data_IF_049739409501
#
_entry.id   IF_049739409501
#
_cell.length_a   1.000
_cell.length_b   1.000
_cell.length_c   1.000
_cell.angle_alpha   90.00
_cell.angle_beta   90.00
_cell.angle_gamma   90.00
#
_symmetry.space_group_name_H-M   'P 1'
#
loop_
_entity.id
_entity.type
_entity.pdbx_description
1 polymer ?
#
# COMPACT_ATOMS: atom_id res chain seq x y z
N UNK A 1 -60.25 1.62 13.92
CA UNK A 1 -59.11 2.36 14.45
C UNK A 1 -58.32 0.91 15.21
N UNK A 2 -57.11 0.66 13.97
CA UNK A 2 -55.93 0.11 14.16
C UNK A 2 -54.49 0.52 13.72
N UNK A 3 -53.12 -0.06 14.61
CA UNK A 3 -51.95 0.51 14.28
C UNK A 3 -51.23 -0.21 13.21
N UNK A 4 -50.04 0.21 12.45
CA UNK A 4 -49.40 -0.33 12.02
C UNK A 4 -49.24 -0.46 10.42
N UNK A 5 -48.67 0.22 9.47
CA UNK A 5 -47.38 -0.43 8.73
C UNK A 5 -46.46 0.46 8.59
N UNK A 6 -45.85 0.32 9.50
CA UNK A 6 -44.37 0.95 8.89
C UNK A 6 -44.16 1.20 6.97
N UNK A 7 -43.61 2.15 6.88
CA UNK A 7 -43.37 2.44 5.66
C UNK A 7 -41.72 2.33 5.37
N UNK A 8 -41.00 0.90 5.94
CA UNK A 8 -39.73 0.75 5.08
C UNK A 8 -39.70 0.33 3.86
N UNK A 9 -39.20 1.85 3.64
CA UNK A 9 -38.67 2.14 1.88
C UNK A 9 -37.18 1.14 1.51
N UNK A 10 -37.55 -0.06 0.88
CA UNK A 10 -36.39 -0.86 0.80
C UNK A 10 -35.54 -0.05 -0.65
N UNK A 11 -34.31 -0.24 -0.41
CA UNK A 11 -32.68 -0.33 -1.59
C UNK A 11 -32.91 0.75 -2.32
N UNK A 12 -32.04 1.90 -1.48
CA UNK A 12 -31.14 2.63 -2.28
C UNK A 12 -29.67 2.13 -1.79
N UNK A 13 -29.00 1.50 -2.76
CA UNK A 13 -27.48 0.68 -2.76
C UNK A 13 -26.90 1.68 -2.94
N UNK A 14 -25.81 1.18 -2.49
CA UNK A 14 -24.24 1.51 -2.16
C UNK A 14 -23.82 3.24 -1.45
N UNK A 15 -24.07 3.35 -0.03
CA UNK A 15 -23.23 4.39 0.70
C UNK A 15 -21.94 3.31 0.71
N UNK A 16 -21.40 2.60 -0.21
CA UNK A 16 -20.05 1.87 0.15
C UNK A 16 -18.61 2.98 0.52
N UNK A 17 -18.72 3.96 1.47
CA UNK A 17 -17.81 4.55 1.69
C UNK A 17 -16.85 4.01 2.36
N UNK A 18 -17.22 2.92 2.24
CA UNK A 18 -15.58 1.60 2.51
C UNK A 18 -13.87 2.22 2.54
N UNK A 19 -13.43 2.72 3.14
CA UNK A 19 -11.88 3.05 2.86
C UNK A 19 -11.72 3.87 1.53
N UNK A 20 -12.20 5.04 1.20
CA UNK A 20 -11.16 5.95 0.69
C UNK A 20 -9.79 5.74 1.68
N UNK A 21 -9.21 4.83 1.40
CA UNK A 21 -7.64 4.79 2.20
C UNK A 21 -7.02 6.12 2.44
N UNK A 22 -7.26 6.19 3.78
CA UNK A 22 -6.08 7.70 3.89
C UNK A 22 -4.50 7.47 3.69
N UNK A 23 -4.52 7.83 2.40
CA UNK A 23 -3.18 7.62 1.86
C UNK A 23 -2.20 8.91 2.51
N UNK A 24 -2.78 10.41 3.19
CA UNK A 24 -2.45 11.55 3.20
C UNK A 24 -0.84 11.28 4.45
N UNK A 25 -0.67 10.13 4.86
CA UNK A 25 0.85 9.82 4.97
C UNK A 25 1.64 9.49 4.86
N UNK A 26 1.53 9.49 3.45
CA UNK A 26 2.60 8.45 2.75
C UNK A 26 3.50 9.81 2.02
N UNK A 27 4.34 9.60 2.89
CA UNK A 27 5.76 10.28 2.46
C UNK A 27 6.57 11.05 2.56
N UNK A 28 6.57 11.29 3.70
CA UNK A 28 7.80 12.43 4.50
C UNK A 28 9.34 11.33 4.32
N UNK A 29 9.67 10.74 3.51
CA UNK A 29 11.09 9.91 3.54
C UNK A 29 11.91 10.52 3.19
N UNK A 30 11.99 12.57 2.88
CA UNK A 30 12.72 13.09 3.16
C UNK A 30 13.80 13.76 4.36
N UNK A 31 12.62 13.29 5.47
CA UNK A 31 12.70 14.63 6.67
C UNK A 31 13.25 13.45 8.30
N UNK A 32 14.52 12.75 7.81
CA UNK A 32 14.92 12.24 9.09
C UNK A 32 14.85 10.64 9.99
N UNK A 33 14.92 9.91 9.02
CA UNK A 33 14.89 8.56 9.46
C UNK A 33 16.58 8.33 9.71
N UNK A 34 16.80 7.84 10.59
CA UNK A 34 17.84 7.28 10.98
C UNK A 34 18.20 6.13 10.06
N UNK A 35 18.07 5.94 8.91
CA UNK A 35 17.63 4.42 8.28
C UNK A 35 19.28 4.37 7.40
N UNK A 36 20.34 3.48 7.27
CA UNK A 36 21.05 3.47 6.74
C UNK A 36 20.61 3.58 4.87
N UNK A 37 21.38 3.36 4.35
CA UNK A 37 20.51 3.68 2.40
C UNK A 37 20.67 2.62 2.05
N UNK A 38 20.72 1.37 2.52
CA UNK A 38 20.04 -0.02 2.54
C UNK A 38 19.23 -0.40 2.49
N UNK A 39 18.65 -0.11 3.71
CA UNK A 39 17.43 0.00 4.16
C UNK A 39 16.19 0.85 3.73
N UNK A 40 16.57 1.63 3.25
CA UNK A 40 15.63 2.90 2.33
C UNK A 40 15.58 2.50 1.13
N UNK A 41 16.95 2.11 0.10
CA UNK A 41 16.76 0.61 -1.08
C UNK A 41 15.67 0.10 -0.96
N UNK A 42 15.57 -0.65 0.77
CA UNK A 42 14.56 -2.00 0.27
C UNK A 42 12.79 -1.70 0.76
N UNK A 43 13.09 -0.44 1.55
CA UNK A 43 11.80 0.10 1.39
C UNK A 43 10.79 1.03 0.22
N UNK A 44 12.09 1.72 -0.80
CA UNK A 44 11.64 2.35 -1.60
C UNK A 44 10.89 0.91 -2.54
N UNK A 45 11.90 0.16 -3.05
CA UNK A 45 11.52 -1.55 -3.95
C UNK A 45 10.28 -1.33 -3.64
N UNK A 46 10.30 -2.17 -1.62
CA UNK A 46 8.64 -2.36 -1.52
C UNK A 46 7.28 -1.72 -1.62
N UNK A 47 7.53 -0.50 -2.00
CA UNK A 47 6.79 0.53 -1.92
C UNK A 47 6.27 0.76 -3.77
N UNK A 48 7.10 0.05 -4.76
CA UNK A 48 7.09 -0.04 -5.71
C UNK A 48 6.46 -1.39 -6.45
N UNK A 49 6.62 -2.28 -5.63
CA UNK A 49 6.31 -3.63 -5.10
C UNK A 49 4.24 -3.27 -5.37
N UNK A 50 4.27 -2.89 -3.98
CA UNK A 50 2.85 -2.74 -3.46
C UNK A 50 1.70 -1.35 -4.90
N UNK A 51 2.58 -0.76 -5.47
CA UNK A 51 1.65 -0.13 -6.21
C UNK A 51 1.54 -0.39 -7.25
N UNK A 52 2.81 -1.35 -8.20
CA UNK A 52 2.23 -2.54 -9.18
C UNK A 52 1.00 -3.24 -9.03
N UNK A 53 1.37 -3.71 -7.95
CA UNK A 53 0.11 -5.05 -7.28
C UNK A 53 -1.00 -4.57 -7.10
N UNK A 54 -1.25 -3.16 -6.79
CA UNK A 54 -2.61 -2.18 -6.56
C UNK A 54 -2.85 -1.88 -8.07
N UNK A 55 -2.42 -1.80 -9.05
CA UNK A 55 -2.38 -1.18 -10.31
C UNK A 55 -2.98 -2.55 -10.87
N UNK A 56 -2.60 -3.79 -10.60
CA UNK A 56 -2.81 -4.42 -11.05
C UNK A 56 -1.27 -5.04 -12.76
N UNK A 57 -0.61 -3.75 -12.40
CA UNK A 57 0.86 -4.09 -14.07
C UNK A 57 1.78 -5.56 -13.53
N UNK A 58 1.48 -6.10 -14.06
CA UNK A 58 2.33 -7.75 -14.17
C UNK A 58 3.19 -7.54 -14.48
N UNK A 59 3.69 -6.68 -15.90
CA UNK A 59 4.78 -6.64 -16.10
C UNK A 59 6.02 -5.28 -14.76
N UNK A 60 5.04 -4.41 -14.21
CA UNK A 60 6.02 -3.58 -13.31
C UNK A 60 6.10 -4.69 -12.08
N UNK A 61 5.17 -5.36 -11.76
CA UNK A 61 5.17 -6.13 -10.54
C UNK A 61 6.36 -7.30 -10.38
N UNK A 62 7.06 -7.70 -11.70
CA UNK A 62 8.02 -8.75 -11.76
C UNK A 62 9.16 -7.69 -12.02
N UNK A 63 9.06 -6.53 -12.23
CA UNK A 63 10.20 -5.75 -12.35
C UNK A 63 10.47 -5.15 -11.42
N UNK A 64 9.69 -4.92 -10.41
CA UNK A 64 9.47 -4.61 -8.85
C UNK A 64 10.17 -5.15 -7.68
N UNK A 65 9.77 -6.57 -8.05
CA UNK A 65 10.16 -7.56 -6.64
C UNK A 65 11.53 -8.05 -7.25
N UNK A 66 12.42 -7.85 -8.52
CA UNK A 66 13.11 -8.45 -8.89
C UNK A 66 14.56 -7.63 -8.23
N UNK A 67 13.79 -5.79 -8.27
CA UNK A 67 14.60 -4.67 -7.90
C UNK A 67 14.38 -4.93 -5.67
N UNK A 68 13.41 -5.55 -5.13
CA UNK A 68 13.58 -5.93 -3.94
C UNK A 68 14.32 -6.66 -3.44
N UNK A 69 14.20 -8.17 -4.40
CA UNK A 69 15.72 -9.11 -4.11
C UNK A 69 17.03 -8.39 -4.14
N UNK A 70 17.42 -7.52 -5.18
CA UNK A 70 18.58 -7.29 -5.22
C UNK A 70 18.66 -6.22 -3.96
N UNK A 71 17.64 -5.41 -3.71
CA UNK A 71 18.17 -4.54 -2.67
C UNK A 71 18.01 -5.70 -1.14
N UNK A 72 17.55 -6.03 -0.88
CA UNK A 72 17.45 -6.89 0.49
C UNK A 72 19.14 -7.35 0.13
N UNK A 73 19.78 -8.46 -0.70
CA UNK A 73 20.61 -8.77 -0.80
C UNK A 73 21.63 -7.90 -0.78
N UNK A 74 21.83 -6.66 -0.72
CA UNK A 74 22.72 -5.47 -0.82
C UNK A 74 22.71 -4.94 0.90
N UNK A 75 21.84 -5.15 1.13
CA UNK A 75 20.99 -5.08 2.68
C UNK A 75 22.03 -5.72 3.62
N UNK A 76 21.60 -7.10 3.36
CA UNK A 76 22.15 -8.49 4.13
C UNK A 76 23.81 -8.56 3.74
N UNK A 77 24.49 -7.98 2.30
CA UNK A 77 25.63 -7.86 2.40
C UNK A 77 26.67 -7.06 3.09
N UNK A 78 25.73 -5.70 3.73
CA UNK A 78 26.08 -4.77 4.47
C UNK A 78 26.08 -5.19 5.84
N UNK A 79 25.24 -6.07 6.44
CA UNK A 79 24.90 -6.48 7.66
C UNK A 79 26.48 -7.11 7.76
N UNK A 80 26.95 -8.18 6.79
CA UNK A 80 27.67 -8.90 7.48
C UNK A 80 29.03 -8.50 7.43
N UNK A 81 29.31 -7.80 6.81
CA UNK A 81 30.44 -6.85 6.49
C UNK A 81 30.84 -5.90 7.48
#
# INVERSE_FOLDING_TARGET
>A
MINAHRRQDPTHDSDGIDAVNDNSEAFDVAGGTGLGLAEQQVISAALLVATAFRLRDEAALVQTLRRLTDAVERMEDHLEG
#
